data_IF_404178790367
#
_entry.id   IF_404178790367
#
_cell.length_a   1.000
_cell.length_b   1.000
_cell.length_c   1.000
_cell.angle_alpha   90.00
_cell.angle_beta   90.00
_cell.angle_gamma   90.00
#
_symmetry.space_group_name_H-M   'P 1'
#
loop_
_entity.id
_entity.type
_entity.pdbx_description
1 polymer ?
#
# COMPACT_ATOMS: atom_id res chain seq x y z
N UNK A 1 -7.45 12.62 5.30
CA UNK A 1 -6.13 12.00 5.57
C UNK A 1 -5.01 12.20 4.47
N UNK A 2 -3.85 12.44 4.13
CA UNK A 2 -2.86 11.79 2.81
C UNK A 2 -2.98 10.80 2.35
N UNK A 3 -3.83 9.52 3.35
CA UNK A 3 -3.70 8.42 2.48
C UNK A 3 -4.91 8.50 1.63
N UNK A 4 -5.73 9.32 1.51
CA UNK A 4 -7.00 9.61 0.17
C UNK A 4 -6.67 10.08 -0.42
N UNK A 5 -5.48 10.55 -1.18
CA UNK A 5 -4.68 10.80 -1.89
C UNK A 5 -3.91 10.11 -3.03
N UNK A 6 -3.62 8.72 -2.21
CA UNK A 6 -3.00 7.23 -2.69
C UNK A 6 -4.51 6.96 -3.77
N UNK A 7 -3.64 5.98 -4.82
CA UNK A 7 -4.50 5.79 -5.65
C UNK A 7 -5.46 4.14 -5.05
N UNK A 8 -6.33 3.68 -5.32
CA UNK A 8 -7.26 2.73 -4.52
C UNK A 8 -6.30 1.43 -4.32
N UNK A 9 -5.62 0.72 -5.31
CA UNK A 9 -4.42 -0.26 -5.04
C UNK A 9 -3.38 0.07 -4.06
N UNK A 10 -3.01 1.27 -3.89
CA UNK A 10 -1.66 2.06 -3.39
C UNK A 10 -2.52 2.10 -1.53
N UNK A 11 -4.30 2.00 -1.67
CA UNK A 11 -4.70 2.72 -0.18
C UNK A 11 -4.45 0.94 0.84
N UNK A 12 -5.28 0.27 -0.23
CA UNK A 12 -5.65 -0.88 -0.12
C UNK A 12 -4.34 -1.70 0.43
N UNK A 13 -2.92 -1.48 -0.01
CA UNK A 13 -2.29 -2.70 0.45
C UNK A 13 -2.02 -1.57 1.69
N UNK A 14 -1.55 -0.48 2.05
CA UNK A 14 -1.26 0.37 3.32
C UNK A 14 -2.16 0.10 4.21
N UNK A 15 -3.57 -0.22 3.99
CA UNK A 15 -4.75 -0.80 5.29
C UNK A 15 -4.44 -2.07 5.54
N UNK A 16 -4.03 -2.60 5.05
CA UNK A 16 -4.54 -4.30 4.92
C UNK A 16 -2.90 -4.61 5.73
N UNK A 17 -1.48 -3.93 5.30
CA UNK A 17 -0.58 -4.06 5.79
C UNK A 17 -0.05 -3.75 6.90
N UNK A 18 -0.42 -2.02 7.35
CA UNK A 18 0.04 -1.60 8.57
C UNK A 18 -1.03 -1.21 9.15
N UNK A 19 -2.29 -1.25 8.77
CA UNK A 19 -3.59 -0.85 9.64
C UNK A 19 -4.22 -1.75 10.17
N UNK A 20 -4.40 -2.85 8.81
CA UNK A 20 -4.61 -4.53 9.38
C UNK A 20 -4.02 -5.59 10.34
N UNK A 21 -3.03 -4.76 9.86
CA UNK A 21 -1.32 -5.83 10.58
C UNK A 21 -1.35 -7.26 9.36
N UNK A 22 -2.08 -7.41 8.20
CA UNK A 22 -2.05 -8.97 7.42
C UNK A 22 -0.63 -8.96 6.96
N UNK A 23 -0.01 -10.36 7.05
CA UNK A 23 1.20 -10.42 5.80
C UNK A 23 1.21 -10.03 4.47
N UNK A 24 2.25 -10.57 4.26
CA UNK A 24 2.46 -9.85 2.61
C UNK A 24 1.23 -11.39 1.83
N UNK A 25 1.85 -12.56 2.30
CA UNK A 25 0.84 -13.66 1.73
C UNK A 25 -1.09 -13.35 1.75
N UNK A 26 -1.02 -13.40 3.06
CA UNK A 26 -2.59 -12.89 3.01
C UNK A 26 -3.33 -11.74 2.53
N UNK A 27 -2.05 -10.29 2.25
CA UNK A 27 -2.58 -9.27 1.35
C UNK A 27 -2.49 -10.12 0.26
N UNK A 28 -1.80 -11.01 -0.41
CA UNK A 28 -1.75 -11.08 -1.90
C UNK A 28 -2.95 -12.77 -2.08
N UNK A 29 -3.23 -12.64 -0.98
CA UNK A 29 -4.63 -13.99 -1.02
C UNK A 29 -6.05 -12.61 -0.67
N UNK A 30 -6.05 -11.62 -0.23
CA UNK A 30 -7.16 -10.69 -0.52
C UNK A 30 -7.58 -9.82 -1.71
N UNK A 31 -5.88 -9.66 -1.99
CA UNK A 31 -5.96 -8.76 -3.00
C UNK A 31 -6.39 -9.37 -5.00
N UNK A 32 -6.13 -10.96 -4.34
CA UNK A 32 -6.17 -11.80 -5.71
C UNK A 32 -4.90 -11.35 -6.54
N UNK A 33 -3.70 -10.97 -5.78
CA UNK A 33 -2.55 -11.21 -6.75
C UNK A 33 -1.35 -11.88 -6.03
N UNK A 34 -0.24 -11.90 -6.53
CA UNK A 34 0.79 -12.59 -6.22
C UNK A 34 1.69 -11.77 -4.82
N UNK A 35 2.12 -12.43 -4.44
CA UNK A 35 2.94 -11.98 -3.46
C UNK A 35 4.42 -10.80 -3.73
N UNK A 36 5.18 -11.52 -4.96
CA UNK A 36 5.72 -10.54 -5.54
C UNK A 36 4.76 -9.07 -6.16
N UNK A 37 3.74 -9.00 -6.43
CA UNK A 37 3.24 -8.01 -6.84
C UNK A 37 2.31 -6.91 -5.41
N UNK A 38 1.92 -7.74 -4.24
CA UNK A 38 1.99 -7.01 -3.21
C UNK A 38 3.81 -6.54 -2.96
N UNK A 39 4.42 -7.05 -2.94
CA UNK A 39 6.05 -6.39 -2.54
C UNK A 39 5.64 -5.23 -3.37
N UNK A 40 6.07 -5.06 -4.60
CA UNK A 40 6.35 -3.79 -5.67
C UNK A 40 5.20 -3.03 -5.39
N UNK A 41 3.51 -3.28 -5.08
CA UNK A 41 2.65 -2.28 -4.69
C UNK A 41 3.11 -1.66 -3.29
N UNK A 42 3.33 -2.35 -2.34
CA UNK A 42 4.12 -1.95 -0.89
C UNK A 42 4.85 -0.35 -1.03
N UNK A 43 6.08 -1.25 -1.72
CA UNK A 43 6.88 0.13 -2.18
C UNK A 43 6.40 0.65 -2.61
N UNK A 44 6.09 0.59 -3.55
CA UNK A 44 5.53 2.45 -4.44
C UNK A 44 4.42 3.00 -3.67
N UNK A 45 3.28 2.19 -3.06
CA UNK A 45 2.28 2.82 -2.29
C UNK A 45 3.35 3.50 -0.31
N UNK A 46 3.97 3.07 -0.24
CA UNK A 46 5.00 3.85 0.79
C UNK A 46 5.88 5.13 0.51
N UNK A 47 6.47 4.73 -0.70
CA UNK A 47 7.21 6.09 -1.51
C UNK A 47 6.00 7.03 -2.03
N UNK A 48 4.57 6.73 -2.42
CA UNK A 48 4.02 8.14 -2.55
C UNK A 48 3.50 8.77 -1.40
N UNK A 49 3.05 8.36 -0.42
CA UNK A 49 3.02 7.98 0.92
C UNK A 49 3.62 9.29 1.32
N UNK A 50 4.65 8.52 1.73
CA UNK A 50 6.17 9.85 2.14
C UNK A 50 6.12 11.27 1.30
N UNK A 51 5.79 11.17 -0.18
CA UNK A 51 5.73 12.10 -0.89
C UNK A 51 4.97 13.26 -0.07
N UNK A 52 3.73 12.33 -0.51
CA UNK A 52 2.24 13.83 -0.54
C UNK A 52 2.34 13.87 1.21
N UNK A 53 3.10 13.10 2.09
CA UNK A 53 3.34 13.65 3.81
C UNK A 53 4.29 15.13 3.77
N UNK A 54 5.18 15.16 3.11
CA UNK A 54 6.28 15.53 3.15
C UNK A 54 6.16 16.77 1.72
N UNK A 55 5.02 16.95 1.21
CA UNK A 55 4.83 17.55 0.19
C UNK A 55 5.69 17.87 -0.72
N UNK A 56 6.44 16.99 -1.33
CA UNK A 56 7.97 16.57 -2.03
C UNK A 56 7.02 16.41 -3.59
N UNK A 57 7.42 16.71 -4.81
CA UNK A 57 7.01 16.43 -6.21
C UNK A 57 7.35 14.82 -6.25
#
# INVERSE_FOLDING_TARGET
>A
SKLQMLNEQQRQVIMLRFLDGYSIAETAAILEKSEGAIKALQHRSLENLRRLILGLP
#
